data_IF_244973380079
#
_entry.id   IF_244973380079
#
_cell.length_a   1.000
_cell.length_b   1.000
_cell.length_c   1.000
_cell.angle_alpha   90.00
_cell.angle_beta   90.00
_cell.angle_gamma   90.00
#
_symmetry.space_group_name_H-M   'P 1'
#
loop_
_entity.id
_entity.type
_entity.pdbx_description
1 polymer ?
#
# COMPACT_ATOMS: atom_id res chain seq x y z
N UNK A 1 -22.78 14.59 -32.38
CA UNK A 1 -24.02 13.37 -32.20
C UNK A 1 -24.68 13.72 -30.93
N UNK A 2 -25.99 13.81 -30.32
CA UNK A 2 -26.59 14.18 -29.34
C UNK A 2 -25.99 13.28 -28.05
N UNK A 3 -25.89 13.05 -27.10
CA UNK A 3 -25.07 12.13 -25.89
C UNK A 3 -26.26 11.23 -25.61
N UNK A 4 -27.73 11.75 -25.58
CA UNK A 4 -28.82 10.29 -25.87
C UNK A 4 -28.53 9.64 -26.67
N UNK A 5 -28.30 9.68 -27.77
CA UNK A 5 -28.57 8.52 -28.98
C UNK A 5 -27.10 7.70 -28.76
N UNK A 6 -26.04 7.82 -27.54
CA UNK A 6 -24.73 7.24 -27.47
C UNK A 6 -25.58 6.39 -26.06
N UNK A 7 -26.16 6.48 -25.28
CA UNK A 7 -26.56 5.92 -23.79
C UNK A 7 -27.76 4.85 -24.28
N UNK A 8 -28.26 5.48 -25.69
CA UNK A 8 -29.57 3.84 -25.76
C UNK A 8 -29.21 3.27 -26.94
N UNK A 9 -27.98 3.16 -27.80
CA UNK A 9 -27.08 2.25 -28.42
C UNK A 9 -25.96 1.57 -27.68
N UNK A 10 -25.95 0.30 -27.55
CA UNK A 10 -24.97 -0.34 -26.29
C UNK A 10 -24.09 -0.38 -27.67
N UNK A 11 -23.77 -0.57 -28.58
CA UNK A 11 -22.79 -0.92 -29.68
C UNK A 11 -21.82 0.93 -29.04
N UNK A 12 -22.59 1.34 -30.03
CA UNK A 12 -21.92 3.01 -30.05
C UNK A 12 -21.62 3.05 -28.98
N UNK A 13 -22.24 3.01 -27.34
CA UNK A 13 -22.05 3.00 -25.72
C UNK A 13 -20.33 2.13 -26.05
N UNK A 14 -20.62 1.21 -26.28
CA UNK A 14 -18.97 0.11 -25.82
C UNK A 14 -18.09 0.88 -26.59
N UNK A 15 -18.31 1.18 -27.58
CA UNK A 15 -16.54 2.30 -28.61
C UNK A 15 -16.32 3.25 -28.14
N UNK A 16 -17.46 4.20 -27.42
CA UNK A 16 -17.34 5.40 -26.99
C UNK A 16 -16.43 5.70 -25.72
N UNK A 17 -16.93 4.30 -25.06
CA UNK A 17 -16.12 4.29 -23.58
C UNK A 17 -14.74 3.57 -23.55
N UNK A 18 -15.14 3.02 -24.62
CA UNK A 18 -13.40 1.81 -24.68
C UNK A 18 -12.38 2.87 -25.09
N UNK A 19 -12.92 4.16 -26.14
CA UNK A 19 -12.06 5.08 -26.67
C UNK A 19 -11.55 5.95 -25.37
N UNK A 20 -12.55 6.78 -24.53
CA UNK A 20 -12.70 7.19 -23.48
C UNK A 20 -11.16 6.48 -22.36
N UNK A 21 -11.75 5.52 -21.83
CA UNK A 21 -11.48 4.57 -21.55
C UNK A 21 -9.38 4.74 -21.58
N UNK A 22 -9.05 4.28 -23.37
CA UNK A 22 -7.47 4.52 -23.40
C UNK A 22 -7.09 5.71 -22.93
N UNK A 23 -7.60 6.59 -22.62
CA UNK A 23 -6.74 7.87 -22.05
C UNK A 23 -6.97 7.50 -21.13
N UNK A 24 -7.35 7.55 -19.94
CA UNK A 24 -6.82 7.36 -18.50
C UNK A 24 -6.23 5.73 -18.11
N UNK A 25 -6.07 4.39 -18.99
CA UNK A 25 -6.11 3.75 -18.36
C UNK A 25 -5.31 2.76 -19.44
N UNK A 26 -4.23 3.24 -19.85
CA UNK A 26 -2.98 2.37 -20.53
C UNK A 26 -3.56 0.94 -21.04
N UNK A 27 -3.84 -0.01 -19.36
CA UNK A 27 -4.03 -1.65 -19.64
C UNK A 27 -5.50 -1.39 -20.43
N UNK A 28 -6.27 -0.47 -21.05
CA UNK A 28 -7.03 -0.97 -21.79
C UNK A 28 -6.53 -1.05 -23.14
N UNK A 29 -5.13 -0.62 -23.33
CA UNK A 29 -4.48 -0.26 -24.87
C UNK A 29 -4.37 -1.82 -25.28
N UNK A 30 -4.40 -3.30 -24.43
CA UNK A 30 -3.66 -3.97 -24.13
C UNK A 30 -4.92 -4.93 -24.61
N UNK A 31 -6.00 -4.50 -24.83
CA UNK A 31 -7.67 -5.33 -24.93
C UNK A 31 -7.71 -5.12 -26.68
N UNK A 32 -8.57 -5.65 -27.75
CA UNK A 32 -9.42 -5.65 -28.00
C UNK A 32 -10.49 -5.31 -27.65
N UNK A 33 -11.99 -4.76 -28.49
CA UNK A 33 -13.39 -4.12 -28.32
C UNK A 33 -13.77 -5.18 -28.11
N UNK A 34 -14.01 -6.29 -28.48
CA UNK A 34 -14.86 -7.97 -28.48
C UNK A 34 -14.78 -7.82 -27.33
N UNK A 35 -13.08 -7.85 -26.08
CA UNK A 35 -12.73 -8.30 -25.09
C UNK A 35 -13.26 -7.38 -24.26
N UNK A 36 -12.89 -6.18 -24.14
CA UNK A 36 -13.89 -5.27 -23.97
C UNK A 36 -15.39 -4.88 -23.21
N UNK A 37 -16.21 -5.58 -24.30
CA UNK A 37 -17.45 -5.64 -24.45
C UNK A 37 -17.71 -6.90 -23.85
N UNK A 38 -17.51 -7.78 -23.54
CA UNK A 38 -17.78 -9.36 -23.31
C UNK A 38 -17.41 -8.87 -21.26
N UNK A 39 -16.50 -8.10 -21.07
CA UNK A 39 -16.10 -7.20 -19.62
C UNK A 39 -17.31 -6.98 -19.48
N UNK A 40 -17.86 -5.82 -20.22
CA UNK A 40 -18.69 -4.61 -20.06
C UNK A 40 -20.24 -5.53 -19.60
N UNK A 41 -20.56 -6.68 -20.49
CA UNK A 41 -21.83 -7.14 -20.51
C UNK A 41 -22.09 -7.69 -18.95
N UNK A 42 -21.31 -7.70 -18.25
CA UNK A 42 -21.15 -7.68 -16.55
C UNK A 42 -21.80 -6.66 -15.97
N UNK A 43 -21.71 -5.33 -16.56
CA UNK A 43 -22.13 -4.35 -16.26
C UNK A 43 -23.04 -3.78 -16.77
N UNK A 44 -24.21 -4.07 -17.62
CA UNK A 44 -25.33 -3.67 -17.95
C UNK A 44 -26.48 -3.01 -17.35
N UNK A 45 -26.68 -1.94 -17.26
CA UNK A 45 -28.24 -1.20 -16.38
C UNK A 45 -28.84 -2.28 -16.64
N UNK A 46 -30.33 -3.00 -15.75
CA UNK A 46 -31.42 -3.21 -16.59
C UNK A 46 -32.34 -2.93 -17.25
N UNK A 47 -32.18 -1.25 -17.36
CA UNK A 47 -32.89 -0.63 -17.72
C UNK A 47 -32.36 0.40 -18.90
N UNK A 48 -30.96 -0.16 -19.12
CA UNK A 48 -30.19 1.01 -20.18
C UNK A 48 -29.42 1.69 -19.44
N UNK A 49 -28.43 2.34 -20.20
CA UNK A 49 -27.24 3.42 -19.83
C UNK A 49 -27.68 4.22 -19.63
N UNK A 50 -29.14 5.11 -20.19
CA UNK A 50 -29.26 6.14 -20.37
C UNK A 50 -30.19 6.07 -19.02
N UNK A 51 -30.87 5.04 -18.12
CA UNK A 51 -31.28 5.25 -16.43
C UNK A 51 -30.33 5.16 -15.45
N UNK A 52 -28.76 5.50 -15.81
CA UNK A 52 -28.33 5.30 -14.82
C UNK A 52 -27.80 6.97 -14.04
N UNK A 53 -28.52 7.45 -12.80
CA UNK A 53 -28.20 8.42 -12.54
C UNK A 53 -26.64 9.08 -12.26
N UNK A 54 -26.27 9.59 -12.38
CA UNK A 54 -24.93 10.34 -12.15
C UNK A 54 -24.92 11.10 -10.51
N UNK A 55 -24.18 10.97 -9.81
CA UNK A 55 -23.77 11.85 -8.87
C UNK A 55 -22.53 12.96 -9.06
N UNK A 56 -22.88 13.98 -8.35
CA UNK A 56 -21.49 15.05 -8.69
C UNK A 56 -20.33 14.34 -8.43
N UNK A 57 -19.22 14.67 -8.94
CA UNK A 57 -17.83 14.34 -8.26
C UNK A 57 -17.26 13.97 -6.59
N UNK A 58 -18.20 15.53 -6.79
CA UNK A 58 -17.54 15.55 -4.67
C UNK A 58 -18.42 14.77 -4.35
N UNK A 59 -19.63 14.26 -4.03
CA UNK A 59 -20.74 13.46 -3.97
C UNK A 59 -19.57 11.90 -4.06
N UNK A 60 -19.50 11.22 -5.63
CA UNK A 60 -18.59 10.01 -5.14
C UNK A 60 -17.53 10.41 -4.74
N UNK A 61 -16.75 11.45 -4.48
CA UNK A 61 -15.33 11.39 -3.95
C UNK A 61 -15.61 11.30 -1.84
N UNK A 62 -16.67 11.56 -1.77
CA UNK A 62 -17.14 11.64 -0.26
C UNK A 62 -17.64 10.57 -0.14
N UNK A 63 -18.45 9.79 -0.51
CA UNK A 63 -18.77 8.79 -0.50
C UNK A 63 -18.02 7.20 -0.34
N UNK A 64 -16.91 7.39 -1.65
CA UNK A 64 -15.63 6.67 -1.29
C UNK A 64 -14.78 6.57 -0.97
N UNK A 65 -14.70 7.56 -0.07
CA UNK A 65 -13.68 8.30 0.93
C UNK A 65 -14.26 7.62 2.02
N UNK A 66 -15.47 7.30 2.65
CA UNK A 66 -15.75 6.98 3.76
C UNK A 66 -15.83 5.72 4.44
N UNK A 67 -15.06 5.18 5.63
CA UNK A 67 -15.10 4.34 5.96
C UNK A 67 -16.67 3.11 5.74
N UNK A 68 -17.49 3.81 6.24
CA UNK A 68 -18.87 3.08 5.73
C UNK A 68 -19.33 2.56 4.26
N UNK A 69 -18.80 3.03 3.65
CA UNK A 69 -18.28 2.58 1.86
C UNK A 69 -17.78 1.52 2.23
N UNK A 70 -16.18 1.42 2.14
CA UNK A 70 -15.37 0.47 2.07
C UNK A 70 -16.17 -0.93 3.29
N UNK A 71 -16.18 -0.44 4.25
CA UNK A 71 -17.53 -1.62 5.35
C UNK A 71 -18.32 -2.08 4.41
N UNK A 72 -19.00 -2.22 3.26
CA UNK A 72 -20.11 -2.46 2.89
C UNK A 72 -19.29 -3.10 1.49
N UNK A 73 -18.33 -2.87 0.89
CA UNK A 73 -17.79 -3.48 0.09
C UNK A 73 -17.78 -5.03 0.05
N UNK A 74 -18.25 -6.23 -0.83
CA UNK A 74 -18.09 -7.21 -0.71
C UNK A 74 -17.41 -7.58 -2.27
N UNK A 75 -16.26 -8.17 -2.81
CA UNK A 75 -16.10 -9.07 -3.86
C UNK A 75 -15.96 -9.83 -3.74
N UNK A 76 -16.23 -10.86 -4.13
CA UNK A 76 -16.48 -12.60 -4.02
C UNK A 76 -15.85 -13.54 -5.08
N UNK A 77 -15.31 -14.02 -5.76
CA UNK A 77 -14.74 -15.07 -6.36
C UNK A 77 -15.71 -15.97 -6.42
N UNK A 78 -16.12 -16.33 -8.04
CA UNK A 78 -16.95 -17.64 -7.79
C UNK A 78 -16.29 -18.89 -8.49
N UNK A 79 -16.96 -19.58 -7.98
CA UNK A 79 -16.46 -20.84 -8.44
C UNK A 79 -16.30 -21.60 -9.65
N UNK A 80 -17.29 -20.67 -10.66
CA UNK A 80 -16.92 -20.60 -12.18
C UNK A 80 -15.78 -19.49 -12.91
N UNK A 81 -14.61 -19.52 -12.05
CA UNK A 81 -13.70 -18.00 -12.36
C UNK A 81 -13.98 -16.79 -12.16
N UNK A 82 -15.50 -16.22 -12.26
CA UNK A 82 -16.37 -14.78 -12.22
C UNK A 82 -16.41 -14.28 -11.10
N UNK A 83 -16.18 -13.31 -10.69
CA UNK A 83 -16.14 -12.09 -9.54
C UNK A 83 -17.52 -11.83 -9.62
N UNK A 84 -17.98 -12.15 -8.02
CA UNK A 84 -19.37 -11.60 -7.51
C UNK A 84 -19.21 -10.42 -7.04
N UNK A 85 -19.72 -9.34 -7.19
CA UNK A 85 -19.46 -7.84 -6.64
C UNK A 85 -20.95 -7.32 -6.10
N UNK A 86 -20.60 -6.61 -4.84
CA UNK A 86 -22.26 -5.81 -4.15
C UNK A 86 -22.67 -4.90 -5.37
N UNK A 87 -23.76 -4.16 -5.31
CA UNK A 87 -24.51 -3.22 -5.84
C UNK A 87 -23.78 -1.73 -5.77
N UNK A 88 -23.20 -2.15 -4.51
CA UNK A 88 -22.36 -0.57 -4.68
C UNK A 88 -21.34 -0.56 -5.94
N UNK A 89 -20.72 -1.06 -5.89
CA UNK A 89 -19.55 -0.99 -6.91
C UNK A 89 -20.00 -1.62 -8.08
N UNK A 90 -20.94 -2.07 -8.48
CA UNK A 90 -21.66 -2.47 -10.02
C UNK A 90 -22.45 -1.05 -9.93
N UNK A 91 -22.71 -0.25 -9.11
CA UNK A 91 -23.40 1.10 -8.96
C UNK A 91 -22.10 2.15 -9.46
N UNK A 92 -21.27 2.01 -8.71
CA UNK A 92 -20.31 2.68 -8.94
C UNK A 92 -19.62 3.35 -10.57
N UNK A 93 -19.16 1.65 -10.91
CA UNK A 93 -18.81 1.49 -12.48
C UNK A 93 -19.63 2.31 -13.29
N UNK A 94 -20.86 1.95 -13.12
CA UNK A 94 -22.30 2.43 -14.38
C UNK A 94 -22.15 3.22 -13.86
N UNK A 95 -21.90 4.39 -12.97
CA UNK A 95 -21.60 5.49 -12.83
C UNK A 95 -20.56 6.29 -13.73
N UNK A 96 -19.33 5.38 -13.30
CA UNK A 96 -18.38 6.05 -14.24
C UNK A 96 -18.44 5.85 -15.56
N UNK A 97 -18.74 4.94 -15.78
CA UNK A 97 -18.89 4.11 -17.25
C UNK A 97 -19.79 5.93 -18.46
N UNK A 98 -20.83 5.62 -17.88
CA UNK A 98 -21.98 6.48 -18.17
C UNK A 98 -21.18 7.95 -18.24
N UNK A 99 -20.38 8.19 -17.07
CA UNK A 99 -20.16 10.04 -16.73
C UNK A 99 -18.28 10.22 -18.18
N UNK A 100 -17.71 8.83 -18.00
CA UNK A 100 -16.67 9.37 -18.93
C UNK A 100 -17.44 9.25 -20.48
N UNK A 101 -18.84 8.61 -20.80
CA UNK A 101 -19.34 8.46 -22.05
C UNK A 101 -19.85 9.86 -22.58
N UNK A 102 -20.49 10.63 -21.92
CA UNK A 102 -21.62 11.79 -21.94
C UNK A 102 -20.29 13.06 -21.49
N UNK A 103 -19.17 13.19 -20.71
CA UNK A 103 -17.92 14.04 -20.51
C UNK A 103 -18.54 14.21 -18.98
N UNK A 104 -19.08 14.18 -18.41
CA UNK A 104 -19.47 14.36 -17.14
C UNK A 104 -18.30 14.43 -16.37
N UNK A 105 -17.36 12.88 -16.42
CA UNK A 105 -16.46 12.82 -15.63
C UNK A 105 -15.49 12.92 -16.87
N UNK A 106 -14.39 13.65 -16.48
CA UNK A 106 -13.06 13.89 -17.47
C UNK A 106 -12.91 12.58 -17.12
N UNK A 107 -11.54 12.13 -18.23
CA UNK A 107 -10.89 10.88 -17.99
C UNK A 107 -9.71 11.24 -17.06
N UNK A 108 -9.11 12.46 -16.96
CA UNK A 108 -7.54 12.54 -16.50
C UNK A 108 -8.59 12.50 -14.85
N UNK A 109 -9.67 13.27 -14.53
CA UNK A 109 -10.17 12.83 -12.67
C UNK A 109 -10.81 11.52 -12.73
N UNK A 110 -10.98 10.78 -13.47
CA UNK A 110 -11.37 9.52 -13.18
C UNK A 110 -10.02 8.44 -13.02
N UNK A 111 -9.22 8.46 -13.74
CA UNK A 111 -7.60 8.04 -13.40
C UNK A 111 -7.10 8.24 -12.20
N UNK A 112 -7.03 9.97 -11.86
CA UNK A 112 -6.60 10.36 -10.63
C UNK A 112 -7.32 9.88 -9.68
N UNK A 113 -8.41 9.31 -9.38
CA UNK A 113 -9.18 8.98 -8.28
C UNK A 113 -9.63 7.36 -8.03
N UNK A 114 -9.55 6.66 -9.51
CA UNK A 114 -9.80 5.58 -9.53
C UNK A 114 -8.70 4.46 -10.08
N UNK A 115 -8.73 3.06 -9.63
CA UNK A 115 -7.94 1.89 -10.28
C UNK A 115 -9.18 1.52 -11.01
N UNK A 116 -8.92 1.06 -12.05
CA UNK A 116 -9.83 0.02 -13.32
C UNK A 116 -9.22 -1.01 -13.12
N UNK A 117 -9.52 -2.44 -12.25
CA UNK A 117 -9.11 -3.74 -12.44
C UNK A 117 -9.63 -4.27 -13.81
N UNK A 118 -8.74 -4.36 -14.50
CA UNK A 118 -9.02 -5.34 -15.85
C UNK A 118 -9.73 -6.25 -16.20
N UNK A 119 -9.39 -7.12 -15.25
CA UNK A 119 -9.84 -8.68 -14.83
C UNK A 119 -11.06 -8.55 -14.27
N UNK A 120 -11.46 -7.78 -13.18
CA UNK A 120 -12.60 -7.76 -12.59
C UNK A 120 -13.44 -6.73 -13.20
N UNK A 121 -12.97 -6.25 -14.40
CA UNK A 121 -13.68 -5.11 -14.84
C UNK A 121 -14.27 -3.58 -14.42
N UNK A 122 -14.18 -3.59 -13.06
CA UNK A 122 -14.57 -2.68 -12.03
C UNK A 122 -13.56 -1.62 -11.49
N UNK A 123 -13.99 -0.30 -10.70
CA UNK A 123 -13.04 0.70 -10.24
C UNK A 123 -12.97 0.27 -8.96
N UNK A 124 -12.18 0.99 -8.40
CA UNK A 124 -11.39 0.68 -7.17
C UNK A 124 -10.84 2.19 -6.61
N UNK A 125 -11.74 3.25 -6.01
CA UNK A 125 -10.99 4.33 -5.43
C UNK A 125 -9.42 4.11 -5.41
N UNK A 126 -8.44 5.54 -5.67
CA UNK A 126 -7.31 5.30 -5.21
C UNK A 126 -7.02 6.55 -3.81
N UNK A 127 -6.18 5.70 -2.95
CA UNK A 127 -5.80 6.63 -1.91
C UNK A 127 -5.09 7.78 -2.09
N UNK A 128 -5.41 8.64 -1.53
CA UNK A 128 -4.70 10.61 -1.59
C UNK A 128 -3.57 10.03 -0.59
N UNK A 129 -2.51 9.58 -0.89
CA UNK A 129 -1.38 9.86 -0.01
C UNK A 129 -0.40 10.66 0.44
N UNK A 130 -0.72 11.66 -0.58
CA UNK A 130 0.08 13.15 -0.50
C UNK A 130 -0.99 14.23 -0.37
N UNK A 131 -1.83 14.21 0.76
CA UNK A 131 -2.68 15.13 1.75
C UNK A 131 -1.97 16.28 1.44
N UNK A 132 -2.48 17.43 1.43
CA UNK A 132 -2.19 18.84 1.73
C UNK A 132 -1.40 18.92 3.05
N UNK A 133 -1.56 18.26 4.05
CA UNK A 133 -0.70 17.64 5.69
C UNK A 133 -0.11 17.29 4.98
N UNK A 134 0.49 16.25 4.35
CA UNK A 134 1.21 15.26 3.91
C UNK A 134 2.42 16.14 3.36
N UNK A 135 1.84 17.52 1.66
CA UNK A 135 2.72 17.69 1.58
C UNK A 135 3.28 19.23 2.25
N UNK A 136 2.75 19.20 3.32
CA UNK A 136 3.20 20.85 4.23
C UNK A 136 3.99 20.08 5.38
N UNK A 137 4.39 18.93 5.42
CA UNK A 137 5.30 18.16 6.51
C UNK A 137 6.45 17.86 5.60
N UNK A 138 6.27 17.20 4.60
CA UNK A 138 7.32 16.60 3.46
C UNK A 138 7.64 17.99 2.17
N UNK A 139 7.40 18.81 2.52
CA UNK A 139 7.87 20.13 1.37
C UNK A 139 6.77 19.63 0.45
N UNK A 140 6.37 20.55 -0.28
CA UNK A 140 5.70 20.17 -1.74
C UNK A 140 6.77 20.08 -3.06
N UNK A 141 7.75 19.22 -3.01
CA UNK A 141 9.12 18.41 -3.39
C UNK A 141 9.44 17.99 -3.45
N UNK A 142 9.86 17.01 -4.27
CA UNK A 142 10.85 15.95 -3.75
C UNK A 142 11.97 16.38 -3.80
N UNK A 143 12.52 15.79 -3.12
CA UNK A 143 14.27 15.88 -2.46
C UNK A 143 14.98 15.98 -3.90
N UNK A 144 15.21 15.05 -5.05
CA UNK A 144 15.13 14.92 -6.11
C UNK A 144 14.03 14.51 -6.71
N UNK A 145 14.03 15.36 -8.15
CA UNK A 145 12.37 15.04 -9.26
C UNK A 145 13.51 14.47 -10.13
N UNK A 146 12.94 13.33 -10.82
CA UNK A 146 12.72 12.43 -11.62
C UNK A 146 12.08 12.89 -12.64
N UNK A 147 11.69 14.02 -12.90
CA UNK A 147 10.34 14.21 -13.86
C UNK A 147 10.42 13.21 -15.17
N UNK A 148 11.24 13.28 -15.86
CA UNK A 148 11.23 12.93 -17.37
C UNK A 148 11.36 11.15 -16.95
N UNK A 149 11.93 10.41 -15.95
CA UNK A 149 11.42 8.96 -15.09
C UNK A 149 10.12 9.34 -15.03
N UNK A 150 9.62 9.90 -14.01
CA UNK A 150 8.01 9.99 -13.77
C UNK A 150 7.55 9.64 -14.96
N UNK A 151 7.37 10.46 -15.94
CA UNK A 151 6.37 9.90 -17.30
C UNK A 151 7.19 8.47 -17.77
N UNK A 152 8.21 7.77 -17.68
CA UNK A 152 8.01 7.23 -18.00
C UNK A 152 7.63 5.78 -16.96
N UNK A 153 7.41 5.93 -15.91
CA UNK A 153 6.86 4.96 -14.60
C UNK A 153 5.75 4.99 -15.08
N UNK A 154 5.01 6.05 -15.42
CA UNK A 154 3.29 6.48 -15.57
C UNK A 154 3.01 4.81 -17.08
N UNK A 155 3.76 5.51 -17.49
CA UNK A 155 3.72 3.92 -18.54
C UNK A 155 4.01 2.58 -18.11
N UNK A 156 5.00 2.90 -17.31
CA UNK A 156 5.42 1.70 -16.99
C UNK A 156 4.47 1.01 -15.88
N UNK A 157 3.66 1.68 -15.32
CA UNK A 157 2.62 1.22 -13.56
C UNK A 157 2.11 -0.24 -14.68
N UNK A 158 1.34 -0.30 -15.73
CA UNK A 158 0.77 -1.42 -15.81
C UNK A 158 1.96 -2.69 -16.05
N UNK A 159 3.36 -2.53 -16.92
CA UNK A 159 4.78 -3.30 -17.20
C UNK A 159 4.95 -4.50 -15.91
N UNK A 160 5.00 -5.57 -16.20
CA UNK A 160 5.34 -6.06 -15.20
C UNK A 160 6.29 -6.33 -14.14
N UNK A 161 6.44 -6.85 -13.08
CA UNK A 161 7.34 -7.13 -11.91
C UNK A 161 8.66 -6.65 -12.24
N UNK A 162 9.23 -7.36 -13.13
CA UNK A 162 10.49 -7.31 -13.40
C UNK A 162 11.15 -5.75 -14.30
N UNK A 163 10.29 -4.84 -15.21
CA UNK A 163 10.44 -3.79 -15.56
C UNK A 163 10.46 -3.08 -14.22
N UNK A 164 9.51 -2.74 -13.28
CA UNK A 164 8.94 -2.18 -12.11
C UNK A 164 10.25 -2.34 -11.09
N UNK A 165 10.96 -3.10 -11.21
CA UNK A 165 11.89 -3.41 -10.08
C UNK A 165 12.95 -2.68 -10.78
N UNK A 166 13.56 -2.33 -12.05
CA UNK A 166 14.49 -2.16 -12.82
C UNK A 166 14.23 -0.59 -12.49
N UNK A 167 12.95 -0.34 -13.13
CA UNK A 167 12.62 1.22 -12.61
C UNK A 167 12.97 1.95 -11.44
N UNK A 168 12.93 0.87 -10.38
CA UNK A 168 13.05 1.91 -8.85
C UNK A 168 14.28 1.71 -8.14
N UNK A 169 15.55 1.13 -9.12
CA UNK A 169 16.73 0.89 -9.00
C UNK A 169 17.75 2.30 -8.56
N UNK A 170 17.35 3.51 -9.38
CA UNK A 170 17.68 4.23 -9.03
C UNK A 170 17.16 5.14 -7.76
N UNK A 171 15.59 5.02 -7.63
CA UNK A 171 15.44 5.57 -6.68
C UNK A 171 16.00 4.99 -4.78
N UNK A 172 15.98 3.63 -5.00
CA UNK A 172 16.44 2.72 -4.04
C UNK A 172 18.31 3.56 -3.70
N UNK A 173 19.15 3.48 -4.77
CA UNK A 173 20.00 3.64 -4.59
C UNK A 173 20.52 5.39 -3.88
N UNK A 174 19.20 5.99 -4.77
CA UNK A 174 19.43 7.85 -4.28
C UNK A 174 18.93 7.51 -2.49
N UNK A 175 18.30 6.67 -2.37
CA UNK A 175 17.72 6.17 -0.67
C UNK A 175 18.65 5.98 0.21
N UNK A 176 19.39 5.02 0.14
CA UNK A 176 20.52 4.17 0.44
C UNK A 176 21.66 4.94 0.63
N UNK A 177 21.65 6.32 -0.17
CA UNK A 177 22.67 7.42 -0.22
C UNK A 177 22.54 8.12 1.08
N UNK A 178 21.45 8.93 1.01
CA UNK A 178 20.60 9.37 1.99
C UNK A 178 20.56 9.26 3.08
N UNK A 179 20.41 7.90 3.02
CA UNK A 179 20.00 7.02 4.59
C UNK A 179 21.67 7.05 5.49
N UNK A 180 23.30 6.93 4.52
CA UNK A 180 24.09 7.31 4.79
C UNK A 180 24.59 8.18 5.03
N UNK A 181 24.12 9.37 4.65
CA UNK A 181 24.52 10.52 5.10
C UNK A 181 23.65 11.27 6.31
N UNK A 182 22.44 10.62 6.54
CA UNK A 182 21.66 11.05 7.63
C UNK A 182 22.57 10.27 8.77
N UNK A 183 22.90 9.28 8.72
CA UNK A 183 23.46 8.18 9.65
C UNK A 183 24.37 8.94 10.09
N UNK A 184 25.20 9.33 9.24
CA UNK A 184 26.46 10.18 9.60
C UNK A 184 26.48 11.46 9.83
N UNK A 185 25.06 12.28 9.72
CA UNK A 185 24.94 13.14 10.87
C UNK A 185 24.16 13.15 12.20
N UNK A 186 23.68 12.33 12.30
CA UNK A 186 22.80 11.39 13.77
C UNK A 186 23.79 10.98 14.53
N UNK A 187 24.69 9.97 13.87
CA UNK A 187 25.55 8.87 14.79
C UNK A 187 24.62 8.23 14.63
N UNK A 188 25.94 6.67 15.53
CA UNK A 188 25.16 5.42 16.20
C UNK A 188 25.31 5.30 17.30
N UNK A 189 24.84 3.88 17.99
CA UNK A 189 23.64 3.31 17.81
C UNK A 189 22.54 3.56 17.47
N UNK A 190 21.93 3.69 16.18
CA UNK A 190 20.54 4.56 15.60
C UNK A 190 19.43 3.44 15.46
N UNK A 191 18.13 3.56 16.07
CA UNK A 191 17.09 2.80 15.00
C UNK A 191 16.40 3.66 13.88
N UNK A 192 16.32 2.98 12.69
CA UNK A 192 16.42 3.51 11.46
C UNK A 192 14.42 2.57 11.33
N UNK A 193 13.32 3.27 11.42
CA UNK A 193 12.15 2.17 11.45
C UNK A 193 11.34 2.54 9.36
N UNK A 194 11.35 1.76 8.82
CA UNK A 194 11.04 1.43 7.92
C UNK A 194 9.38 1.06 7.77
N UNK A 195 8.40 1.66 7.88
CA UNK A 195 6.84 2.09 7.83
C UNK A 195 6.46 1.64 6.10
N UNK A 196 4.94 0.94 6.26
CA UNK A 196 4.70 0.59 5.15
C UNK A 196 3.68 -0.36 4.73
N UNK A 197 3.37 -0.39 3.64
CA UNK A 197 1.72 -1.21 3.41
C UNK A 197 2.69 -2.89 3.55
N UNK A 198 1.98 -3.58 3.50
CA UNK A 198 2.29 -4.87 3.05
C UNK A 198 2.43 -5.28 1.44
N UNK A 199 3.29 -6.09 1.19
CA UNK A 199 3.92 -6.04 -0.03
C UNK A 199 4.22 -4.55 -0.95
N UNK A 200 4.86 -3.41 -0.12
CA UNK A 200 5.40 -2.33 -0.29
C UNK A 200 7.16 -2.45 -0.58
N UNK A 201 7.27 -3.53 -0.15
CA UNK A 201 8.62 -4.07 -0.67
C UNK A 201 10.05 -3.26 0.45
N UNK A 202 9.14 -3.32 1.50
CA UNK A 202 9.94 -2.88 3.25
C UNK A 202 11.53 -3.68 3.51
N UNK A 203 11.24 -5.38 3.53
CA UNK A 203 12.04 -5.99 3.89
C UNK A 203 13.17 -6.04 2.44
N UNK A 204 12.77 -6.44 1.59
CA UNK A 204 13.89 -5.99 0.14
C UNK A 204 14.76 -5.15 0.13
N UNK A 205 14.46 -3.51 0.66
CA UNK A 205 14.78 -2.38 0.84
C UNK A 205 16.00 -2.40 2.13
N UNK A 206 15.27 -2.91 3.32
CA UNK A 206 16.15 -3.72 4.73
C UNK A 206 17.44 -4.27 4.65
N UNK A 207 17.09 -5.46 3.37
CA UNK A 207 18.22 -6.15 2.94
C UNK A 207 19.45 -5.28 2.30
N UNK A 208 18.99 -4.61 1.51
CA UNK A 208 19.98 -3.91 0.46
C UNK A 208 20.43 -2.94 1.48
N UNK A 209 19.80 -2.18 2.23
CA UNK A 209 20.83 -1.18 3.43
C UNK A 209 21.35 -2.13 4.10
N UNK A 210 21.25 -3.24 4.74
CA UNK A 210 22.32 -3.83 5.56
C UNK A 210 23.12 -4.44 4.49
N UNK A 211 23.27 -4.89 3.48
CA UNK A 211 24.69 -4.84 2.34
C UNK A 211 25.11 -3.43 2.00
N UNK A 212 24.57 -2.60 2.21
CA UNK A 212 25.13 -1.48 1.78
C UNK A 212 26.08 -1.03 3.06
N UNK A 213 25.66 -1.09 4.47
CA UNK A 213 26.30 -0.54 5.72
C UNK A 213 26.95 -2.04 5.51
N UNK A 214 26.93 -3.18 5.38
CA UNK A 214 28.36 -4.54 5.63
C UNK A 214 29.33 -3.82 4.78
N UNK A 215 29.24 -3.16 3.64
CA UNK A 215 30.32 -2.90 2.76
C UNK A 215 31.35 -1.84 3.24
N UNK A 216 30.47 -1.06 4.32
CA UNK A 216 31.63 -0.02 4.97
C UNK A 216 31.44 0.15 6.24
N UNK A 217 31.31 -1.65 6.53
CA UNK A 217 31.99 -2.31 7.85
C UNK A 217 31.07 -1.70 9.57
N UNK A 218 30.02 -1.30 8.68
CA UNK A 218 28.76 -1.13 9.80
C UNK A 218 28.15 -2.26 10.21
N UNK A 219 27.72 -2.95 11.43
CA UNK A 219 27.02 -4.33 11.48
C UNK A 219 25.56 -3.26 11.75
N UNK A 220 24.47 -4.49 11.40
CA UNK A 220 23.21 -4.05 11.30
C UNK A 220 22.48 -5.29 11.47
N UNK A 221 21.16 -4.74 12.27
CA UNK A 221 20.31 -5.74 12.82
C UNK A 221 18.49 -5.70 12.58
N UNK A 222 17.87 -6.26 12.43
CA UNK A 222 16.41 -5.95 11.88
C UNK A 222 15.67 -6.58 13.06
N UNK A 223 14.43 -6.16 13.64
CA UNK A 223 13.36 -5.79 14.29
C UNK A 223 12.45 -6.11 13.38
N UNK A 224 11.51 -7.36 13.07
CA UNK A 224 10.48 -6.91 12.61
C UNK A 224 8.87 -6.88 13.63
N UNK A 225 8.21 -5.55 13.45
CA UNK A 225 7.22 -5.63 14.30
C UNK A 225 6.11 -7.02 14.44
N UNK A 226 6.22 -7.75 12.66
CA UNK A 226 4.73 -8.59 12.93
C UNK A 226 5.51 -9.74 13.53
N UNK A 227 6.78 -9.75 14.00
CA UNK A 227 6.94 -10.93 15.33
C UNK A 227 6.41 -10.90 16.21
N UNK A 228 6.14 -9.41 16.19
CA UNK A 228 5.21 -9.58 18.07
C UNK A 228 3.37 -9.44 18.37
N UNK A 229 2.98 -9.90 16.80
CA UNK A 229 1.64 -9.70 17.12
C UNK A 229 1.81 -11.35 18.03
N UNK A 230 0.46 -10.63 18.81
CA UNK A 230 -0.42 -11.71 19.68
C UNK A 230 -1.19 -12.46 18.58
N UNK A 231 -1.66 -14.08 19.34
CA UNK A 231 -2.12 -15.16 18.65
C UNK A 231 -3.63 -14.59 18.03
N UNK A 232 -3.83 -15.08 16.39
CA UNK A 232 -5.09 -13.93 16.14
C UNK A 232 -6.14 -14.43 16.05
N UNK A 233 -6.66 -16.15 17.11
CA UNK A 233 -7.66 -16.36 17.34
C UNK A 233 -8.20 -15.54 18.77
N UNK A 234 -6.93 -15.31 19.45
CA UNK A 234 -7.28 -14.17 20.46
C UNK A 234 -7.62 -13.12 20.53
N UNK A 235 -6.69 -12.04 19.26
CA UNK A 235 -7.24 -11.39 19.03
C UNK A 235 -8.84 -11.07 17.96
N UNK A 236 -9.12 -12.15 17.15
CA UNK A 236 -10.52 -11.87 16.88
C UNK A 236 -11.48 -12.32 17.93
N UNK A 237 -11.10 -12.73 19.44
CA UNK A 237 -12.06 -13.02 20.04
C UNK A 237 -12.36 -12.32 20.92
N UNK A 238 -11.17 -11.33 20.77
CA UNK A 238 -11.29 -9.85 21.66
C UNK A 238 -11.81 -8.84 21.20
N UNK A 239 -12.04 -8.91 20.04
CA UNK A 239 -12.47 -7.95 18.90
C UNK A 239 -11.25 -6.47 18.61
N UNK A 240 -9.82 -7.48 18.98
CA UNK A 240 -9.10 -6.04 18.49
C UNK A 240 -8.35 -6.30 17.16
N UNK A 241 -8.26 -5.68 16.32
CA UNK A 241 -8.02 -4.84 15.15
C UNK A 241 -6.13 -5.26 14.83
N UNK A 242 -6.02 -5.73 13.93
CA UNK A 242 -4.63 -6.38 13.45
C UNK A 242 -4.04 -5.15 13.65
N UNK A 243 -4.11 -3.72 13.42
CA UNK A 243 -3.94 -2.48 13.53
C UNK A 243 -3.37 -1.95 15.02
N UNK A 244 -2.11 -1.06 15.32
CA UNK A 244 -2.63 -0.62 16.46
C UNK A 244 -1.53 -1.44 17.66
N UNK A 245 -1.25 -1.28 18.63
CA UNK A 245 -0.15 -1.44 19.84
C UNK A 245 -1.14 -3.01 20.20
N UNK A 246 -2.56 -2.72 20.31
CA UNK A 246 -3.44 -3.75 21.06
C UNK A 246 -3.04 -4.92 20.26
N UNK A 247 -2.43 -5.14 19.15
CA UNK A 247 -2.29 -6.45 18.47
C UNK A 247 -1.05 -7.17 18.91
N UNK A 248 -0.28 -6.21 19.29
CA UNK A 248 0.88 -6.89 19.61
C UNK A 248 1.44 -6.85 21.56
N UNK A 249 2.66 -8.06 21.70
CA UNK A 249 3.23 -8.09 22.68
C UNK A 249 3.82 -6.93 23.05
N UNK A 250 3.11 -5.54 23.01
CA UNK A 250 3.65 -4.39 23.27
C UNK A 250 4.56 -3.75 24.14
N UNK A 251 4.48 -4.65 25.46
CA UNK A 251 5.38 -4.33 26.80
C UNK A 251 6.53 -5.36 25.69
N UNK A 252 6.24 -6.12 25.68
CA UNK A 252 7.86 -7.06 24.84
C UNK A 252 8.37 -6.22 23.92
N UNK A 253 7.88 -5.19 22.79
CA UNK A 253 7.92 -4.59 21.52
C UNK A 253 9.05 -3.43 22.47
N UNK A 254 8.80 -2.84 23.15
CA UNK A 254 8.82 -1.77 23.39
C UNK A 254 10.38 -1.87 24.74
N UNK A 255 10.18 -3.35 25.19
CA UNK A 255 11.34 -3.07 26.53
C UNK A 255 12.53 -3.53 25.58
N UNK A 256 11.99 -3.97 23.99
CA UNK A 256 13.31 -5.17 23.63
C UNK A 256 13.74 -3.72 22.81
N UNK A 257 13.23 -2.57 22.12
CA UNK A 257 13.68 -1.45 21.60
C UNK A 257 14.67 -0.61 22.59
N UNK A 258 13.99 -0.56 23.76
CA UNK A 258 14.94 0.57 25.02
C UNK A 258 16.16 -0.59 25.08
N UNK A 259 16.26 -1.99 25.34
CA UNK A 259 17.59 -2.71 25.80
C UNK A 259 18.23 -2.81 24.52
N UNK A 260 17.88 -3.15 22.96
CA UNK A 260 18.73 -2.87 22.27
C UNK A 260 19.71 -1.74 21.52
N UNK A 261 19.07 -0.58 21.59
CA UNK A 261 19.59 1.07 21.87
C UNK A 261 20.46 1.22 22.99
N UNK A 262 20.60 0.42 24.51
CA UNK A 262 21.53 0.56 25.57
C UNK A 262 22.49 -0.18 25.20
N UNK A 263 22.36 -1.49 23.65
CA UNK A 263 23.77 -2.31 23.40
C UNK A 263 23.61 -3.41 23.94
N UNK A 264 21.88 -4.10 24.51
CA UNK A 264 22.09 -5.79 25.16
C UNK A 264 21.16 -5.91 23.89
N UNK A 265 21.92 -7.71 24.01
CA UNK A 265 21.22 -8.70 23.40
C UNK A 265 19.60 -8.95 23.91
N UNK A 266 18.79 -8.86 22.43
CA UNK A 266 17.23 -9.20 23.15
C UNK A 266 16.60 -10.68 22.34
N UNK A 267 15.91 -10.99 22.96
CA UNK A 267 15.30 -12.45 22.81
C UNK A 267 13.84 -11.73 22.58
N UNK A 268 13.22 -12.07 21.59
CA UNK A 268 11.78 -11.32 21.07
C UNK A 268 10.67 -12.75 20.54
N UNK A 269 9.68 -12.62 20.28
CA UNK A 269 8.97 -13.41 19.53
C UNK A 269 9.00 -13.84 18.54
N UNK A 270 7.97 -14.59 17.93
CA UNK A 270 8.09 -15.17 16.40
C UNK A 270 6.94 -15.28 16.10
N UNK A 271 6.17 -14.81 14.86
CA UNK A 271 4.95 -14.89 14.79
C UNK A 271 5.03 -15.81 13.22
N UNK A 272 3.91 -16.75 13.51
CA UNK A 272 3.62 -17.84 12.38
C UNK A 272 2.59 -17.28 11.45
N UNK A 273 2.53 -16.42 10.59
CA UNK A 273 1.61 -16.55 9.42
C UNK A 273 0.63 -17.35 8.70
N UNK A 274 1.12 -18.58 9.36
CA UNK A 274 0.61 -19.86 8.06
C UNK A 274 -0.77 -19.94 9.17
N UNK A 275 -0.49 -20.27 11.00
CA UNK A 275 -1.60 -20.51 11.34
C UNK A 275 -2.31 -19.09 12.96
N UNK A 276 -1.45 -18.16 12.18
CA UNK A 276 -1.62 -17.11 12.90
C UNK A 276 -0.91 -17.07 14.76
N UNK A 277 -0.27 -18.24 15.03
CA UNK A 277 -0.07 -18.15 16.22
C UNK A 277 1.57 -17.33 16.45
N UNK A 278 1.45 -17.03 17.73
CA UNK A 278 2.69 -16.26 18.20
C UNK A 278 3.18 -17.13 19.06
N UNK A 279 4.63 -17.16 19.44
CA UNK A 279 5.25 -17.89 19.93
C UNK A 279 5.48 -17.64 21.39
N UNK A 280 5.53 -16.62 22.05
CA UNK A 280 4.42 -16.29 23.15
C UNK A 280 2.80 -16.07 23.46
N UNK A 281 2.60 -16.56 24.50
CA UNK A 281 1.32 -16.36 24.96
C UNK A 281 0.77 -14.82 25.50
N UNK A 282 -0.49 -14.43 25.48
CA UNK A 282 -1.19 -13.30 25.91
C UNK A 282 -0.34 -12.57 27.00
N UNK A 283 0.34 -13.54 28.30
CA UNK A 283 0.73 -12.89 29.59
C UNK A 283 2.52 -12.46 28.70
N UNK A 284 2.85 -12.81 27.42
CA UNK A 284 4.12 -12.32 27.07
C UNK A 284 4.90 -13.45 27.64
N UNK A 285 4.82 -14.47 28.35
CA UNK A 285 5.38 -15.40 28.21
C UNK A 285 5.76 -16.86 27.32
N UNK A 286 7.04 -17.35 26.89
CA UNK A 286 7.08 -18.26 25.59
C UNK A 286 6.51 -19.33 26.34
N UNK A 287 6.02 -19.79 24.99
CA UNK A 287 5.02 -20.95 25.28
C UNK A 287 6.16 -22.43 25.18
N UNK A 288 5.55 -23.55 25.93
CA UNK A 288 5.82 -24.59 25.61
C UNK A 288 6.93 -24.91 24.40
N UNK A 289 7.68 -25.55 24.00
CA UNK A 289 8.11 -25.96 22.99
C UNK A 289 8.38 -25.15 21.56
N UNK A 290 8.20 -23.49 22.16
CA UNK A 290 8.58 -22.70 21.20
C UNK A 290 9.76 -21.94 21.54
N UNK A 291 10.89 -21.44 20.36
CA UNK A 291 12.01 -20.79 20.26
C UNK A 291 12.01 -19.53 20.20
N UNK A 292 12.41 -18.44 20.87
CA UNK A 292 12.53 -17.16 20.60
C UNK A 292 13.37 -16.56 19.54
N UNK A 293 13.58 -15.66 19.27
CA UNK A 293 14.80 -14.93 18.45
C UNK A 293 15.35 -14.23 18.74
N UNK A 294 16.76 -14.47 19.30
CA UNK A 294 17.78 -14.14 19.59
C UNK A 294 18.30 -13.04 18.28
N UNK A 295 17.97 -11.49 18.98
CA UNK A 295 18.91 -10.80 17.95
C UNK A 295 20.26 -9.58 19.02
N UNK A 296 21.16 -9.87 18.40
CA UNK A 296 22.33 -9.08 18.79
C UNK A 296 21.92 -7.49 18.79
N UNK A 297 22.95 -6.80 19.62
CA UNK A 297 22.82 -4.95 19.28
C UNK A 297 23.74 -5.10 17.89
N UNK A 298 23.71 -3.88 17.13
CA UNK A 298 24.24 -3.12 16.02
C UNK A 298 24.58 -1.99 15.97
N UNK A 299 25.06 -1.16 15.20
CA UNK A 299 25.39 0.25 14.79
C UNK A 299 24.23 0.71 14.48
N UNK A 300 23.45 0.20 13.16
CA UNK A 300 22.25 0.39 13.24
C UNK A 300 20.99 -0.64 13.42
N UNK A 301 19.79 -0.04 13.70
CA UNK A 301 18.69 -1.15 14.37
C UNK A 301 17.97 -0.77 13.14
N UNK A 302 17.45 -2.02 12.01
CA UNK A 302 16.39 -1.28 11.77
C UNK A 302 14.71 -1.77 12.51
N UNK A 303 14.04 -1.16 12.57
CA UNK A 303 12.14 -1.82 12.58
C UNK A 303 11.81 -1.70 10.92
N UNK A 304 11.28 -2.91 10.94
CA UNK A 304 10.12 -3.09 9.67
C UNK A 304 8.81 -3.33 10.59
N UNK A 305 7.78 -2.69 9.84
CA UNK A 305 6.40 -2.66 10.15
C UNK A 305 5.33 -1.64 9.33
N UNK A 306 4.36 -2.42 9.11
CA UNK A 306 2.94 -1.81 8.84
C UNK A 306 2.23 -0.33 9.39
N UNK A 307 2.73 -0.04 10.97
CA UNK A 307 2.31 0.95 11.63
C UNK A 307 3.01 1.50 12.81
N UNK A 308 4.92 1.33 12.54
CA UNK A 308 5.72 1.50 13.77
C UNK A 308 5.54 3.11 14.84
N UNK A 309 4.72 3.98 13.54
CA UNK A 309 4.70 5.05 14.07
C UNK A 309 3.33 5.99 14.10
N UNK A 310 2.45 4.67 14.28
CA UNK A 310 1.18 4.87 15.51
C UNK A 310 1.34 4.46 16.60
N UNK A 311 2.52 4.08 17.27
CA UNK A 311 2.96 3.88 18.37
C UNK A 311 3.41 5.04 18.79
N UNK A 312 2.56 5.89 19.68
CA UNK A 312 3.12 7.29 20.49
C UNK A 312 4.22 6.53 21.29
N UNK A 313 4.87 5.92 22.36
CA UNK A 313 5.42 5.63 22.92
C UNK A 313 6.82 5.20 22.74
N UNK A 314 7.05 4.91 21.53
CA UNK A 314 8.33 4.30 20.90
C UNK A 314 8.63 5.58 19.88
N UNK A 315 8.01 6.31 19.64
CA UNK A 315 8.54 7.52 18.66
C UNK A 315 9.62 8.08 19.06
N UNK A 316 9.87 8.31 20.03
CA UNK A 316 11.46 9.30 20.82
C UNK A 316 12.69 8.33 20.68
N UNK A 317 12.46 6.47 20.32
CA UNK A 317 13.26 6.08 19.93
C UNK A 317 13.77 6.12 18.81
N UNK A 318 12.94 6.44 17.96
CA UNK A 318 12.93 6.00 16.56
C UNK A 318 13.97 7.04 16.29
N UNK A 319 15.64 7.32 15.67
CA UNK A 319 16.05 8.20 14.70
C UNK A 319 15.62 8.75 13.77
N UNK A 320 15.48 7.88 12.72
CA UNK A 320 15.12 7.86 11.46
C UNK A 320 13.53 7.46 10.97
N UNK A 321 12.81 8.01 10.78
CA UNK A 321 11.72 7.50 10.26
C UNK A 321 11.62 7.50 8.81
N UNK A 322 11.50 6.20 8.53
CA UNK A 322 10.97 6.21 6.85
C UNK A 322 9.82 5.57 6.66
N UNK A 323 8.90 5.98 5.61
CA UNK A 323 7.73 5.83 4.88
C UNK A 323 8.17 5.01 3.52
N UNK A 324 8.09 3.63 3.22
CA UNK A 324 7.83 2.90 2.11
C UNK A 324 7.09 3.02 0.98
N UNK A 325 6.40 3.72 0.08
CA UNK A 325 4.98 3.59 -0.36
C UNK A 325 5.22 3.13 -1.67
N UNK A 326 4.37 2.15 -2.02
CA UNK A 326 4.17 1.13 -3.27
C UNK A 326 2.53 1.80 -3.63
N UNK A 327 2.30 1.90 -4.62
CA UNK A 327 0.78 2.36 -5.04
C UNK A 327 0.04 1.04 -4.96
N UNK A 328 -1.22 1.13 -4.69
CA UNK A 328 -2.18 0.23 -4.41
C UNK A 328 -2.25 -1.04 -5.37
N UNK A 329 -2.74 -0.71 -6.18
CA UNK A 329 -2.97 -1.86 -7.27
C UNK A 329 -1.34 -2.11 -7.52
N UNK A 330 -0.38 -1.83 -7.28
CA UNK A 330 0.68 -2.54 -7.39
C UNK A 330 1.31 -3.48 -6.99
N UNK A 331 1.11 -2.94 -5.04
CA UNK A 331 1.31 -3.65 -4.03
C UNK A 331 0.43 -5.45 -3.86
N UNK A 332 -0.94 -4.52 -3.96
CA UNK A 332 -1.90 -5.85 -4.37
C UNK A 332 -1.81 -7.03 -4.86
N UNK A 333 -1.48 -6.26 -6.50
CA UNK A 333 -0.83 -7.48 -7.39
C UNK A 333 0.30 -8.82 -6.91
N UNK A 334 1.62 -7.71 -5.78
CA UNK A 334 1.93 -8.83 -5.37
C UNK A 334 1.99 -9.38 -4.13
N UNK A 335 1.28 -8.77 -3.56
CA UNK A 335 0.33 -9.79 -2.26
C UNK A 335 -0.02 -11.07 -2.68
N UNK A 336 -1.35 -10.60 -3.63
CA UNK A 336 -1.60 -11.75 -4.60
C UNK A 336 -0.52 -12.81 -4.21
N UNK A 337 0.18 -12.93 -5.46
CA UNK A 337 1.08 -13.67 -6.11
C UNK A 337 2.06 -14.02 -4.79
N UNK A 338 2.14 -13.31 -3.61
CA UNK A 338 2.89 -14.11 -2.45
C UNK A 338 2.18 -15.24 -1.79
N UNK A 339 0.70 -14.32 -1.54
CA UNK A 339 -0.13 -15.19 -0.75
C UNK A 339 -0.65 -16.31 -1.70
N UNK A 340 -0.62 -16.59 -2.93
CA UNK A 340 -1.06 -17.96 -3.60
C UNK A 340 0.36 -18.42 -3.42
N UNK A 341 1.80 -18.48 -4.04
CA UNK A 341 2.76 -18.92 -4.70
C UNK A 341 2.98 -19.64 -2.73
N UNK A 342 3.78 -18.62 -1.88
CA UNK A 342 4.49 -19.00 -0.50
C UNK A 342 3.54 -19.30 0.73
N UNK A 343 2.62 -18.47 0.58
CA UNK A 343 1.60 -18.33 1.52
C UNK A 343 0.60 -19.99 1.54
N UNK A 344 0.54 -20.08 0.15
CA UNK A 344 -0.68 -21.47 -0.08
C UNK A 344 -2.20 -21.36 0.57
N UNK A 345 -2.52 -19.97 0.08
CA UNK A 345 -3.77 -19.71 0.79
C UNK A 345 -4.97 -19.81 -0.38
N UNK A 346 -4.97 -20.64 -0.55
CA UNK A 346 -5.91 -21.32 -2.15
C UNK A 346 -7.33 -21.17 -1.77
N UNK A 347 -7.71 -21.11 -0.04
CA UNK A 347 -9.38 -20.85 0.45
C UNK A 347 -9.90 -19.53 -0.38
N UNK A 348 -11.18 -19.60 -1.17
CA UNK A 348 -11.78 -18.73 -1.83
C UNK A 348 -12.24 -17.71 -1.22
N UNK A 349 -12.68 -18.20 0.28
CA UNK A 349 -12.82 -17.22 1.73
C UNK A 349 -11.94 -16.80 2.28
N UNK A 350 -10.52 -16.51 1.87
CA UNK A 350 -9.73 -15.84 2.68
C UNK A 350 -9.79 -14.42 1.60
N UNK A 351 -10.39 -14.85 0.35
CA UNK A 351 -10.40 -13.47 -0.87
C UNK A 351 -11.29 -12.33 -0.36
N UNK A 352 -12.52 -12.96 0.48
CA UNK A 352 -13.54 -12.19 0.85
C UNK A 352 -13.23 -10.70 1.46
N UNK A 353 -13.80 -9.72 0.72
CA UNK A 353 -13.88 -8.39 1.43
C UNK A 353 -12.52 -8.10 2.84
N UNK A 354 -11.95 -8.71 3.32
CA UNK A 354 -10.90 -8.60 4.13
C UNK A 354 -9.64 -8.16 3.04
N UNK A 355 -9.68 -8.93 1.96
CA UNK A 355 -7.82 -8.33 1.38
C UNK A 355 -8.07 -7.02 0.62
N UNK A 356 -9.24 -6.68 0.03
CA UNK A 356 -9.31 -4.95 -0.47
C UNK A 356 -10.02 -4.78 0.19
N UNK A 357 -11.05 -4.53 1.31
CA UNK A 357 -11.31 -3.35 2.43
C UNK A 357 -10.21 -3.44 3.28
N UNK A 358 -9.54 -4.08 3.82
CA UNK A 358 -8.39 -4.18 4.92
C UNK A 358 -7.18 -3.03 4.40
N UNK A 359 -6.84 -3.19 3.00
CA UNK A 359 -5.75 -2.37 2.28
C UNK A 359 -6.15 -1.47 2.09
N UNK A 360 -7.30 -0.79 1.64
CA UNK A 360 -7.87 0.14 1.78
C UNK A 360 -8.12 1.51 2.56
N UNK A 361 -9.01 0.57 3.67
CA UNK A 361 -8.90 1.02 4.99
C UNK A 361 -7.80 1.93 5.70
N UNK A 362 -7.04 0.83 5.89
CA UNK A 362 -5.30 0.64 6.29
C UNK A 362 -4.91 1.76 5.44
N UNK A 363 -4.61 2.03 4.20
CA UNK A 363 -4.26 2.87 3.55
C UNK A 363 -4.34 4.47 3.71
N UNK A 364 -5.71 4.59 4.69
CA UNK A 364 -6.18 6.02 4.99
C UNK A 364 -5.75 5.75 6.13
N UNK A 365 -6.09 5.38 7.54
CA UNK A 365 -6.02 4.94 8.68
C UNK A 365 -4.47 4.71 9.43
N UNK A 366 -3.96 4.12 8.62
CA UNK A 366 -2.25 3.72 8.70
C UNK A 366 -1.43 4.34 8.04
N UNK A 367 -1.47 4.49 6.46
CA UNK A 367 -0.27 4.71 6.07
C UNK A 367 -0.25 6.21 6.07
N UNK A 368 -1.21 7.26 5.90
CA UNK A 368 -1.39 8.26 5.44
C UNK A 368 -0.89 8.97 6.89
N UNK A 369 -1.48 8.60 8.07
CA UNK A 369 -0.45 9.52 9.57
C UNK A 369 0.71 9.07 9.31
N UNK A 370 1.69 7.87 8.60
CA UNK A 370 2.79 8.28 9.16
C UNK A 370 3.38 8.87 8.20
N UNK A 371 2.87 9.27 7.22
CA UNK A 371 3.27 9.99 6.14
C UNK A 371 3.48 11.58 6.84
N UNK A 372 2.26 12.08 7.53
CA UNK A 372 2.68 12.91 8.72
C UNK A 372 3.48 13.40 9.65
N UNK A 373 4.45 12.54 9.80
CA UNK A 373 5.63 12.29 11.10
C UNK A 373 6.92 11.71 10.59
N UNK A 374 6.86 10.95 9.40
CA UNK A 374 8.16 10.54 8.78
C UNK A 374 9.20 11.75 8.02
N UNK A 375 10.71 11.27 8.42
CA UNK A 375 11.63 11.85 7.76
C UNK A 375 11.79 11.96 6.12
N UNK A 376 11.49 10.31 5.76
CA UNK A 376 11.28 10.91 4.63
C UNK A 376 10.32 9.58 3.54
N UNK A 377 9.73 9.73 2.61
CA UNK A 377 9.03 9.00 1.60
C UNK A 377 9.78 8.95 0.41
N UNK A 378 9.59 7.28 0.65
CA UNK A 378 10.43 6.65 -0.69
C UNK A 378 9.20 6.50 -1.42
N UNK A 379 8.52 7.23 -2.60
CA UNK A 379 7.31 6.76 -3.31
C UNK A 379 8.17 5.88 -4.63
N UNK A 380 7.51 4.86 -4.46
CA UNK A 380 8.58 3.51 -5.76
C UNK A 380 7.30 3.85 -6.77
N UNK A 381 5.94 4.11 -6.77
CA UNK A 381 5.28 4.51 -8.12
C UNK A 381 5.52 5.87 -8.40
N UNK A 382 5.57 6.94 -8.05
CA UNK A 382 6.13 8.11 -8.59
C UNK A 382 7.88 8.03 -8.74
N UNK A 383 8.39 7.07 -8.38
CA UNK A 383 10.08 7.15 -8.62
C UNK A 383 10.29 8.41 -7.70
N UNK A 384 10.45 8.74 -6.31
CA UNK A 384 10.32 10.06 -5.99
C UNK A 384 10.88 9.84 -4.69
N UNK A 385 12.48 10.44 -3.87
CA UNK A 385 12.58 10.44 -2.95
C UNK A 385 11.62 11.71 -2.16
N UNK A 386 10.94 11.61 -1.24
CA UNK A 386 10.41 12.86 -0.44
C UNK A 386 10.76 13.00 0.96
N UNK A 387 11.39 14.14 1.42
CA UNK A 387 12.12 14.38 2.32
C UNK A 387 11.68 16.03 3.31
N UNK A 388 11.47 15.55 4.70
CA UNK A 388 11.12 17.25 4.93
C UNK A 388 12.18 18.04 4.97
N UNK A 389 11.98 19.16 4.97
CA UNK A 389 12.66 20.26 5.29
C UNK A 389 13.98 20.47 5.68
N UNK A 390 14.42 20.04 6.81
CA UNK A 390 15.55 19.44 7.78
C UNK A 390 16.85 18.75 6.81
N UNK A 391 15.59 17.13 6.86
CA UNK A 391 16.61 16.34 6.25
C UNK A 391 16.98 16.57 4.68
N UNK A 392 16.23 17.46 3.96
CA UNK A 392 16.76 18.11 2.38
C UNK A 392 18.24 19.05 2.89
N UNK A 393 17.83 19.78 3.93
CA UNK A 393 19.27 20.68 4.28
C UNK A 393 20.32 19.91 5.07
N UNK A 394 20.38 18.41 5.19
CA UNK A 394 21.12 17.88 5.43
C UNK A 394 21.91 17.00 4.13
N UNK A 395 20.93 16.55 3.47
CA UNK A 395 21.07 15.64 2.25
C UNK A 395 22.31 16.86 1.23
N UNK A 396 22.15 17.75 1.21
CA UNK A 396 22.47 19.22 0.82
C UNK A 396 24.06 19.43 0.80
N UNK A 397 24.27 19.57 1.82
CA UNK A 397 25.54 19.68 2.49
C UNK A 397 26.61 18.99 2.67
N UNK A 398 26.41 17.45 2.85
CA UNK A 398 27.01 15.71 2.82
C UNK A 398 26.97 15.78 1.91
#
# INVERSE_FOLDING_TARGET
MHSSQILTDPRLFSETLFEKMKLGFPGIQELELYEFRYGLAEFLPKNGWDSVQLESREQIETRVNSRAYYDGIEIKPRVDGRIVMNADIIRLAQMLFVGLVTGEYPPEWVSAHFYFDIRGFYFLHRTTYFTEKVLAHLGSRPYQSFEQKQKQFERLQDVGYKAFREANEEVDQLFIQSVKKLIASRGTPILLAIAGATAAGKTEIVERLGVAFKQVGRKTTSIEVDNFFTDRDEREARGIDSQGKEALHFELFKQALEDITHGKAISTPVYNFIDGSSSHGMNGKLKPDRVPLEIEPADIIFIEGNFPFLIEEILHLIGIKVVYLTDDHVRMKRKWKRDMDYRKKYDLSYFRNRYFKDQFIMAQFAYVPQLEVCDMCVDTTGAALWTTPEVAEILKQA
#
